data_IF_436802219946
#
_entry.id   IF_436802219946
#
_cell.length_a   1.000
_cell.length_b   1.000
_cell.length_c   1.000
_cell.angle_alpha   90.00
_cell.angle_beta   90.00
_cell.angle_gamma   90.00
#
_symmetry.space_group_name_H-M   'P 1'
#
loop_
_entity.id
_entity.type
_entity.pdbx_description
1 polymer ?
#
# COMPACT_ATOMS: atom_id res chain seq x y z
N UNK A 1 -10.86 -0.47 -54.36
CA UNK A 1 -9.66 -0.73 -53.25
C UNK A 1 -10.91 -1.55 -52.21
N UNK A 2 -12.41 -0.98 -51.93
CA UNK A 2 -13.15 -1.17 -50.83
C UNK A 2 -13.71 -2.84 -51.06
N UNK A 3 -13.56 -3.20 -51.89
CA UNK A 3 -14.47 -4.61 -52.29
C UNK A 3 -13.95 -5.48 -51.07
N UNK A 4 -12.99 -6.42 -50.82
CA UNK A 4 -12.28 -6.84 -49.85
C UNK A 4 -13.09 -6.79 -48.54
N UNK A 5 -13.28 -5.36 -47.66
CA UNK A 5 -13.27 -5.28 -46.81
C UNK A 5 -14.86 -5.46 -46.37
N UNK A 6 -15.82 -5.56 -47.73
CA UNK A 6 -17.30 -5.95 -48.09
C UNK A 6 -17.54 -7.23 -47.63
N UNK A 7 -16.36 -7.79 -48.60
CA UNK A 7 -16.40 -9.64 -48.58
C UNK A 7 -16.24 -10.28 -47.35
N UNK A 8 -15.20 -9.34 -46.48
CA UNK A 8 -14.78 -10.25 -45.20
C UNK A 8 -15.95 -9.58 -44.05
N UNK A 9 -16.37 -8.83 -44.10
CA UNK A 9 -17.82 -8.54 -43.38
C UNK A 9 -18.52 -9.32 -43.93
N UNK A 10 -19.16 -9.39 -45.22
CA UNK A 10 -20.41 -10.49 -45.59
C UNK A 10 -20.03 -11.49 -45.16
N UNK A 11 -18.67 -12.27 -45.27
CA UNK A 11 -18.28 -14.10 -44.59
C UNK A 11 -18.00 -13.76 -43.04
N UNK A 12 -17.30 -12.79 -42.53
CA UNK A 12 -18.08 -12.37 -40.73
C UNK A 12 -19.44 -12.98 -40.67
N UNK A 13 -20.01 -12.15 -41.13
CA UNK A 13 -21.88 -12.22 -40.86
C UNK A 13 -22.37 -13.41 -41.15
N UNK A 14 -22.21 -14.19 -42.41
CA UNK A 14 -22.54 -15.16 -42.75
C UNK A 14 -22.17 -16.81 -41.60
N UNK A 15 -21.10 -16.62 -41.24
CA UNK A 15 -20.59 -17.33 -40.12
C UNK A 15 -20.54 -16.47 -38.66
N UNK A 16 -21.35 -15.99 -38.36
CA UNK A 16 -22.01 -15.32 -37.19
C UNK A 16 -21.15 -15.94 -35.70
N UNK A 17 -21.84 -17.02 -35.55
CA UNK A 17 -21.71 -18.00 -34.94
C UNK A 17 -19.88 -18.52 -34.68
N UNK A 18 -19.18 -19.00 -35.42
CA UNK A 18 -17.97 -19.73 -35.79
C UNK A 18 -17.20 -18.20 -35.12
N UNK A 19 -17.53 -16.40 -35.64
CA UNK A 19 -16.86 -15.28 -35.39
C UNK A 19 -17.29 -15.14 -34.06
N UNK A 20 -18.17 -15.15 -33.78
CA UNK A 20 -18.58 -15.33 -31.65
C UNK A 20 -17.54 -15.75 -31.11
N UNK A 21 -17.88 -16.95 -31.23
CA UNK A 21 -17.11 -18.24 -30.68
C UNK A 21 -15.34 -18.19 -30.83
N UNK A 22 -15.34 -18.04 -32.20
CA UNK A 22 -13.68 -17.55 -32.02
C UNK A 22 -13.21 -16.02 -31.28
N UNK A 23 -14.07 -15.34 -31.21
CA UNK A 23 -13.71 -13.99 -30.14
C UNK A 23 -13.84 -13.82 -28.20
N UNK A 24 -14.96 -15.15 -28.50
CA UNK A 24 -14.85 -15.71 -26.97
C UNK A 24 -13.73 -16.40 -26.49
N UNK A 25 -13.33 -17.41 -27.02
CA UNK A 25 -12.29 -18.24 -27.10
C UNK A 25 -11.05 -17.26 -26.78
N UNK A 26 -10.65 -16.39 -27.90
CA UNK A 26 -9.62 -15.43 -27.81
C UNK A 26 -9.78 -14.72 -26.68
N UNK A 27 -11.38 -14.21 -26.31
CA UNK A 27 -10.94 -13.25 -24.84
C UNK A 27 -10.90 -14.20 -23.43
N UNK A 28 -11.20 -15.23 -23.61
CA UNK A 28 -11.22 -16.32 -22.31
C UNK A 28 -9.66 -16.82 -22.37
N UNK A 29 -9.11 -17.04 -23.72
CA UNK A 29 -7.93 -17.14 -23.27
C UNK A 29 -6.82 -15.88 -22.96
N UNK A 30 -7.11 -14.56 -23.66
CA UNK A 30 -6.37 -13.49 -23.26
C UNK A 30 -6.42 -13.09 -21.48
N UNK A 31 -7.99 -13.56 -20.95
CA UNK A 31 -8.53 -13.38 -19.18
C UNK A 31 -7.96 -14.19 -19.17
N UNK A 32 -7.73 -15.49 -19.16
CA UNK A 32 -6.67 -16.37 -18.35
C UNK A 32 -5.75 -16.14 -17.96
N UNK A 33 -4.48 -15.67 -19.24
CA UNK A 33 -3.43 -15.24 -19.29
C UNK A 33 -3.38 -13.96 -18.65
N UNK A 34 -4.18 -13.13 -18.91
CA UNK A 34 -4.01 -12.08 -18.04
C UNK A 34 -4.42 -11.92 -16.37
N UNK A 35 -4.71 -12.82 -16.06
CA UNK A 35 -4.82 -13.90 -14.80
C UNK A 35 -3.72 -14.15 -14.00
N UNK A 36 -2.97 -14.92 -15.17
CA UNK A 36 -1.91 -15.95 -14.67
C UNK A 36 -0.10 -14.82 -15.14
N UNK A 37 -0.61 -14.17 -15.90
CA UNK A 37 0.68 -12.55 -15.99
C UNK A 37 0.47 -11.25 -14.96
N UNK A 38 0.53 -11.52 -13.99
CA UNK A 38 0.24 -10.57 -12.57
C UNK A 38 1.87 -10.15 -12.87
N UNK A 39 2.71 -9.74 -13.61
CA UNK A 39 3.92 -9.55 -13.35
C UNK A 39 3.76 -8.06 -12.77
N UNK A 40 4.93 -7.37 -11.52
CA UNK A 40 4.94 -6.56 -11.16
C UNK A 40 4.84 -5.37 -12.11
N UNK A 41 3.82 -4.80 -12.26
CA UNK A 41 4.26 -3.63 -13.11
C UNK A 41 4.97 -2.24 -11.98
N UNK A 42 6.06 -2.79 -12.02
CA UNK A 42 7.21 -1.62 -11.06
C UNK A 42 7.18 -0.31 -11.57
N UNK A 43 6.84 0.64 -10.82
CA UNK A 43 7.58 2.40 -11.36
C UNK A 43 9.17 2.62 -10.89
N UNK A 44 9.37 1.46 -10.73
CA UNK A 44 11.31 1.58 -10.37
C UNK A 44 11.45 2.60 -11.34
N UNK A 45 11.78 3.42 -11.94
CA UNK A 45 12.31 4.29 -12.95
C UNK A 45 13.48 5.13 -12.99
N UNK A 46 14.55 3.34 -12.84
CA UNK A 46 16.25 4.02 -12.37
C UNK A 46 16.79 4.40 -14.31
N UNK A 47 17.61 5.42 -14.25
CA UNK A 47 18.45 5.73 -14.87
C UNK A 47 19.71 5.32 -15.07
N UNK A 48 20.32 4.20 -15.42
CA UNK A 48 21.78 3.97 -15.36
C UNK A 48 22.67 5.05 -15.97
N UNK A 49 23.55 5.29 -14.59
CA UNK A 49 24.68 6.26 -14.64
C UNK A 49 24.99 8.20 -13.96
N UNK A 50 23.74 8.04 -13.10
CA UNK A 50 23.29 9.64 -12.54
C UNK A 50 23.84 8.86 -10.87
N UNK A 51 24.89 10.05 -10.48
CA UNK A 51 25.03 9.79 -8.78
C UNK A 51 24.05 9.91 -7.99
N UNK A 52 22.91 10.34 -8.47
CA UNK A 52 21.71 10.36 -7.94
C UNK A 52 21.67 8.90 -7.36
N UNK A 53 21.41 8.03 -8.43
CA UNK A 53 21.07 6.38 -8.71
C UNK A 53 21.79 5.75 -8.09
N UNK A 54 23.36 6.25 -7.65
CA UNK A 54 24.45 5.15 -6.39
C UNK A 54 24.31 5.91 -5.57
N UNK A 55 24.00 7.21 -4.97
CA UNK A 55 23.57 7.48 -3.73
C UNK A 55 22.23 6.69 -3.28
N UNK A 56 21.20 6.27 -3.87
CA UNK A 56 19.79 5.26 -3.66
C UNK A 56 20.70 4.22 -3.31
N UNK A 57 21.30 3.64 -4.57
CA UNK A 57 22.10 2.48 -3.99
C UNK A 57 22.53 2.42 -2.76
N UNK A 58 23.78 3.29 -2.66
CA UNK A 58 24.25 3.09 -1.44
C UNK A 58 23.31 3.39 -0.30
N UNK A 59 22.31 3.95 -0.33
CA UNK A 59 21.13 4.23 0.98
C UNK A 59 20.38 2.96 0.68
N UNK A 60 19.77 2.29 0.41
CA UNK A 60 19.57 0.90 0.11
C UNK A 60 20.69 -0.13 1.11
N UNK A 61 21.38 -0.30 0.49
CA UNK A 61 22.62 -1.06 1.11
C UNK A 61 23.16 -0.97 2.22
N UNK A 62 23.34 0.21 3.01
CA UNK A 62 24.26 0.83 4.36
C UNK A 62 22.80 0.95 5.25
N UNK A 63 21.37 1.30 4.57
CA UNK A 63 20.11 1.27 5.60
C UNK A 63 19.45 1.20 4.78
N UNK A 64 18.86 -0.56 4.84
CA UNK A 64 17.92 -1.08 3.94
C UNK A 64 16.25 -0.82 4.52
N UNK A 65 16.63 -0.70 6.18
CA UNK A 65 15.79 -0.24 6.82
C UNK A 65 14.86 1.13 6.77
N UNK A 66 15.70 2.07 6.25
CA UNK A 66 15.38 3.22 5.84
C UNK A 66 14.81 3.50 4.36
N UNK A 67 15.06 2.19 3.49
CA UNK A 67 14.49 2.35 1.95
C UNK A 67 13.28 1.92 2.12
N UNK A 68 12.36 1.52 2.83
CA UNK A 68 11.07 0.93 3.34
C UNK A 68 9.57 1.74 3.38
N UNK A 69 8.47 1.20 3.05
CA UNK A 69 7.36 2.16 3.23
C UNK A 69 7.33 2.33 4.50
N UNK A 70 6.73 3.55 5.06
CA UNK A 70 6.26 4.03 6.50
C UNK A 70 4.84 4.00 6.50
N UNK A 71 3.87 3.56 7.46
CA UNK A 71 2.95 3.79 7.75
C UNK A 71 2.74 4.58 8.76
N UNK A 72 2.61 5.75 8.92
CA UNK A 72 2.35 6.42 10.04
C UNK A 72 1.03 6.39 11.00
N UNK A 73 1.09 6.24 11.88
CA UNK A 73 -0.23 5.77 12.42
C UNK A 73 -0.35 7.21 13.83
N UNK A 74 -1.57 8.20 13.52
CA UNK A 74 -1.68 9.67 14.48
C UNK A 74 -2.26 9.07 15.04
N UNK A 75 -2.40 8.83 16.80
CA UNK A 75 -3.58 8.59 17.80
C UNK A 75 -3.83 9.86 18.33
N UNK A 76 -4.91 10.54 18.74
CA UNK A 76 -5.57 11.35 19.88
C UNK A 76 -6.19 11.13 20.81
N UNK A 77 -5.90 11.38 21.67
CA UNK A 77 -6.59 11.04 23.22
C UNK A 77 -7.76 11.85 23.52
N UNK A 78 -9.15 11.21 23.55
CA UNK A 78 -10.40 12.33 23.74
C UNK A 78 -9.56 13.68 24.91
N UNK A 79 -10.98 14.62 24.82
CA UNK A 79 -10.66 15.94 25.28
C UNK A 79 -10.69 15.67 26.48
N UNK A 80 -9.61 16.59 26.88
CA UNK A 80 -9.38 16.44 28.77
C UNK A 80 -8.17 15.17 28.88
N UNK A 81 -8.18 13.73 27.93
CA UNK A 81 -7.13 13.40 28.58
C UNK A 81 -5.42 13.24 27.77
N UNK A 82 -4.36 12.75 28.50
CA UNK A 82 -3.17 12.42 27.39
C UNK A 82 -2.95 10.81 27.46
N UNK A 83 -2.06 11.24 25.93
CA UNK A 83 -1.63 9.65 25.78
C UNK A 83 -0.76 9.02 26.64
N UNK A 84 -0.30 10.11 27.52
CA UNK A 84 0.57 9.65 28.85
C UNK A 84 -0.23 8.93 29.78
N UNK A 85 -1.07 9.03 29.89
CA UNK A 85 -2.47 8.67 30.98
C UNK A 85 -1.83 6.70 31.16
N UNK A 86 -2.28 6.83 32.35
CA UNK A 86 -1.71 4.87 32.39
C UNK A 86 -2.49 4.14 31.47
N UNK A 87 -3.73 4.31 31.87
CA UNK A 87 -5.06 3.86 30.74
C UNK A 87 -4.75 3.87 29.45
N UNK A 88 -4.53 4.45 29.01
CA UNK A 88 -4.30 5.10 27.40
C UNK A 88 -2.81 4.55 26.98
N UNK A 89 -1.50 5.06 27.85
CA UNK A 89 -0.39 4.42 27.64
C UNK A 89 -0.19 2.74 27.77
N UNK A 90 -1.23 2.05 28.35
CA UNK A 90 -1.02 0.42 28.29
C UNK A 90 -2.04 0.41 26.55
N UNK A 91 -2.81 0.74 26.70
CA UNK A 91 -3.37 0.54 25.10
C UNK A 91 -2.96 0.74 24.08
N UNK A 92 -2.21 1.95 24.41
CA UNK A 92 -1.46 2.46 23.10
C UNK A 92 -0.26 1.64 23.25
N UNK A 93 0.66 1.17 23.72
CA UNK A 93 1.67 -0.05 23.91
C UNK A 93 1.48 -1.11 23.94
N UNK A 94 0.38 -2.29 24.14
CA UNK A 94 0.19 -2.78 23.58
C UNK A 94 -0.53 -3.42 22.06
N UNK A 95 -0.89 -1.99 21.52
CA UNK A 95 -1.55 -1.93 20.29
C UNK A 95 0.01 -1.45 19.57
N UNK A 96 1.00 -0.81 19.72
CA UNK A 96 2.65 -0.82 19.20
C UNK A 96 3.13 -2.19 18.93
N UNK A 97 2.92 -2.76 20.32
CA UNK A 97 3.59 -4.13 19.90
C UNK A 97 2.68 -5.49 19.19
N UNK A 98 1.29 -5.70 19.31
CA UNK A 98 0.92 -5.62 17.88
C UNK A 98 1.21 -5.17 16.92
N UNK A 99 1.56 -3.92 16.37
CA UNK A 99 1.96 -3.74 15.32
C UNK A 99 3.46 -4.19 14.84
N UNK A 100 3.96 -4.45 15.94
CA UNK A 100 5.61 -4.95 15.56
C UNK A 100 5.75 -6.48 14.71
N UNK A 101 4.53 -7.00 15.85
CA UNK A 101 4.27 -8.66 14.96
C UNK A 101 3.59 -8.48 13.37
N UNK A 102 3.11 -7.41 13.14
CA UNK A 102 2.86 -7.51 11.49
C UNK A 102 3.72 -8.10 11.10
N UNK A 103 3.27 -8.74 9.61
CA UNK A 103 4.13 -9.45 8.88
C UNK A 103 4.67 -8.51 7.79
N UNK A 104 6.09 -8.23 7.98
CA UNK A 104 6.93 -7.34 6.69
C UNK A 104 7.12 -5.73 7.87
N UNK A 105 6.76 -5.69 9.12
CA UNK A 105 7.28 -4.34 9.81
C UNK A 105 8.66 -4.89 10.31
N UNK A 106 9.53 -4.04 10.19
CA UNK A 106 10.85 -4.25 10.85
C UNK A 106 11.56 -3.15 12.14
N UNK A 107 10.01 -1.85 12.30
CA UNK A 107 10.73 -1.15 13.16
C UNK A 107 9.42 -0.67 13.38
N UNK A 108 9.18 0.20 14.53
CA UNK A 108 8.10 0.78 15.28
C UNK A 108 8.30 1.66 16.19
N UNK A 109 7.80 2.63 15.97
CA UNK A 109 8.61 4.26 16.83
C UNK A 109 7.51 3.83 17.76
N UNK A 110 8.22 4.50 19.20
CA UNK A 110 7.12 4.60 20.32
C UNK A 110 7.10 6.04 20.53
N UNK A 111 5.32 6.46 20.35
CA UNK A 111 5.49 8.14 20.27
C UNK A 111 6.07 9.18 21.62
N UNK A 112 5.87 8.18 22.59
CA UNK A 112 6.21 8.85 24.09
C UNK A 112 7.74 8.61 24.34
N UNK A 113 8.22 7.81 23.75
CA UNK A 113 9.68 7.66 23.51
C UNK A 113 10.22 8.57 23.16
N UNK A 114 9.79 8.66 21.74
CA UNK A 114 10.67 9.53 20.51
C UNK A 114 9.92 10.96 20.29
N UNK A 115 9.26 11.53 21.36
CA UNK A 115 8.37 12.84 21.92
C UNK A 115 7.81 13.34 20.34
N UNK A 116 7.36 12.48 19.92
CA UNK A 116 6.53 12.47 18.76
C UNK A 116 5.29 12.90 19.16
N UNK A 117 4.84 13.83 20.00
CA UNK A 117 3.26 13.78 20.62
C UNK A 117 3.42 15.32 20.77
N UNK A 118 1.96 16.15 20.75
CA UNK A 118 1.77 17.54 20.55
C UNK A 118 2.16 18.30 21.97
N UNK A 119 2.29 19.47 22.21
CA UNK A 119 2.59 20.32 23.58
C UNK A 119 1.36 19.99 24.54
N UNK A 120 0.37 19.86 24.26
CA UNK A 120 -0.27 19.90 24.73
C UNK A 120 -0.83 17.77 25.20
N UNK A 121 0.27 17.04 24.86
CA UNK A 121 0.41 16.05 24.95
C UNK A 121 -0.94 14.81 24.75
N UNK A 122 -1.97 15.39 23.96
CA UNK A 122 -3.21 14.89 23.36
C UNK A 122 -2.65 14.30 22.31
N UNK A 123 -1.93 14.73 21.30
CA UNK A 123 -1.49 13.96 19.68
C UNK A 123 -0.48 13.74 19.65
N UNK A 124 -0.40 12.25 19.33
CA UNK A 124 0.97 11.30 18.94
C UNK A 124 0.89 10.84 17.40
N UNK A 125 2.23 10.75 17.09
CA UNK A 125 1.90 9.90 15.48
C UNK A 125 3.24 8.63 16.39
N UNK A 126 2.74 7.63 15.49
CA UNK A 126 4.22 6.37 15.66
C UNK A 126 4.21 5.97 13.96
N UNK A 127 5.74 5.77 13.87
CA UNK A 127 6.05 5.38 12.64
C UNK A 127 6.30 4.27 12.29
N UNK A 128 5.78 3.52 11.89
CA UNK A 128 5.73 1.81 11.21
C UNK A 128 6.52 1.43 10.06
N UNK A 129 7.57 1.18 10.20
CA UNK A 129 8.08 0.47 8.94
C UNK A 129 8.59 -0.22 8.27
N UNK A 130 7.84 -0.79 7.20
CA UNK A 130 7.88 -2.27 6.67
C UNK A 130 9.21 -2.38 6.01
N UNK A 131 9.71 -3.43 6.00
CA UNK A 131 11.05 -4.11 4.89
C UNK A 131 10.95 -4.04 3.65
N UNK A 132 9.81 -3.94 3.22
CA UNK A 132 9.88 -3.45 1.35
C UNK A 132 9.00 -2.23 0.76
N UNK A 133 9.51 -2.10 -0.41
CA UNK A 133 8.72 -0.71 -0.87
C UNK A 133 7.44 -0.31 -0.33
N UNK A 134 7.07 0.88 0.00
CA UNK A 134 5.04 1.33 -0.03
C UNK A 134 4.17 0.23 -0.74
N UNK A 135 4.58 0.65 -2.26
CA UNK A 135 4.35 0.09 -2.97
C UNK A 135 4.17 -1.80 -3.26
N UNK A 136 4.45 -2.26 -2.49
CA UNK A 136 5.05 -3.65 -2.64
C UNK A 136 3.78 -4.31 -0.79
N UNK A 137 3.92 -3.85 -0.46
CA UNK A 137 3.64 -3.86 0.83
C UNK A 137 2.17 -4.24 0.81
N UNK A 138 1.71 -5.81 1.32
CA UNK A 138 0.48 -6.33 1.10
C UNK A 138 -0.89 -6.00 1.79
N UNK A 139 -1.66 -5.60 1.16
CA UNK A 139 -2.83 -5.56 1.38
C UNK A 139 -3.70 -5.87 3.17
N UNK A 140 -3.34 -6.90 2.98
CA UNK A 140 -3.32 -7.59 4.06
C UNK A 140 -2.43 -7.70 5.68
N UNK A 141 -1.08 -7.37 4.90
CA UNK A 141 -0.61 -6.35 6.34
C UNK A 141 -0.91 -4.76 6.73
N UNK A 142 -1.38 -4.22 5.65
CA UNK A 142 -1.88 -3.05 6.46
C UNK A 142 -3.43 -2.91 7.26
N UNK A 143 -4.11 -3.59 6.56
CA UNK A 143 -5.45 -4.51 7.25
C UNK A 143 -4.81 -4.92 8.73
N UNK A 144 -3.99 -5.99 8.65
CA UNK A 144 -3.32 -6.31 9.98
C UNK A 144 -2.69 -5.05 10.98
N UNK A 145 -2.42 -3.86 10.45
CA UNK A 145 -1.71 -2.86 11.22
C UNK A 145 -2.96 -1.90 11.69
N UNK A 146 -3.97 -1.94 10.75
CA UNK A 146 -5.44 -1.45 11.12
C UNK A 146 -6.07 -2.15 12.28
N UNK A 147 -5.66 -3.14 12.49
CA UNK A 147 -6.30 -4.45 13.87
C UNK A 147 -5.62 -4.42 14.74
N UNK A 148 -4.46 -3.88 14.67
CA UNK A 148 -3.62 -4.17 15.61
C UNK A 148 -3.51 -2.68 16.63
N UNK A 149 -4.23 -1.78 16.03
CA UNK A 149 -4.98 -0.68 16.60
C UNK A 149 -6.33 -0.58 17.37
N UNK A 150 -6.89 -1.63 17.16
CA UNK A 150 -8.30 -1.77 17.76
C UNK A 150 -8.20 -1.63 18.85
N UNK A 151 -7.29 -2.16 19.59
CA UNK A 151 -6.74 -1.86 21.35
C UNK A 151 -6.97 -0.46 21.65
N UNK A 152 -6.01 0.30 20.90
CA UNK A 152 -5.99 1.62 21.44
C UNK A 152 -8.06 2.23 20.90
N UNK A 153 -8.21 2.35 19.62
CA UNK A 153 -9.46 2.44 19.62
C UNK A 153 -10.50 2.23 20.94
N UNK A 154 -10.96 1.12 21.24
CA UNK A 154 -11.25 0.29 22.31
C UNK A 154 -11.22 1.38 23.71
N UNK A 155 -9.80 1.67 23.94
CA UNK A 155 -9.50 2.32 24.88
C UNK A 155 -9.72 3.95 24.53
N UNK A 156 -10.69 4.42 23.66
CA UNK A 156 -10.67 5.51 23.69
C UNK A 156 -10.07 6.89 22.30
N UNK A 157 -9.41 5.89 21.90
CA UNK A 157 -8.05 6.52 21.61
C UNK A 157 -8.32 7.10 19.63
N UNK A 158 -9.21 8.17 19.27
CA UNK A 158 -8.84 8.13 17.91
C UNK A 158 -7.76 7.59 16.72
N UNK A 159 -7.79 7.37 16.15
CA UNK A 159 -6.28 6.42 15.13
C UNK A 159 -6.84 6.92 13.44
N UNK A 160 -5.56 7.20 13.47
CA UNK A 160 -5.72 7.50 11.87
C UNK A 160 -4.66 7.14 11.05
N UNK A 161 -4.77 6.77 10.06
CA UNK A 161 -3.49 6.32 9.32
C UNK A 161 -3.12 7.24 7.86
N UNK A 162 -1.77 7.32 7.76
CA UNK A 162 -1.26 8.40 6.50
C UNK A 162 0.20 7.85 6.22
N UNK A 163 1.24 8.31 5.74
CA UNK A 163 2.33 7.74 5.03
C UNK A 163 1.97 6.88 3.68
N UNK A 164 3.78 6.74 3.34
CA UNK A 164 3.89 6.17 1.77
C UNK A 164 3.13 4.33 1.76
N UNK A 165 3.10 3.97 2.73
CA UNK A 165 2.74 3.09 2.65
C UNK A 165 1.09 3.15 2.78
N UNK A 166 0.55 3.55 3.35
CA UNK A 166 -0.92 3.30 3.54
C UNK A 166 -1.47 4.48 2.31
N UNK A 167 -0.91 4.96 1.51
CA UNK A 167 -1.58 5.97 0.19
C UNK A 167 -1.99 4.87 -0.75
N UNK A 168 -3.28 5.44 -1.28
CA UNK A 168 -4.04 4.64 -2.36
C UNK A 168 -2.98 4.16 -3.18
N UNK A 169 -3.04 3.45 -4.00
CA UNK A 169 -1.91 3.17 -5.30
C UNK A 169 -2.62 4.13 -6.33
N UNK A 170 -1.75 5.18 -6.55
CA UNK A 170 -2.15 6.15 -7.65
C UNK A 170 -2.47 5.33 -8.74
N UNK A 171 -3.50 5.08 -9.18
CA UNK A 171 -4.16 4.72 -10.48
C UNK A 171 -3.65 5.98 -11.53
N UNK A 172 -2.61 6.12 -12.45
CA UNK A 172 -2.74 6.59 -13.67
C UNK A 172 -3.66 5.91 -14.44
N UNK A 173 -5.33 7.09 -14.59
CA UNK A 173 -5.97 7.10 -15.33
C UNK A 173 -6.84 8.23 -14.89
N UNK A 174 -6.02 9.00 -15.80
CA UNK A 174 -6.99 10.01 -16.11
C UNK A 174 -8.94 9.80 -16.77
N UNK A 175 -9.82 10.49 -16.31
CA UNK A 175 -11.09 10.44 -16.82
C UNK A 175 -10.66 10.85 -18.58
N UNK A 176 -11.38 9.73 -19.34
CA UNK A 176 -11.84 9.23 -21.12
C UNK A 176 -12.07 10.50 -21.03
#
# INVERSE_FOLDING_TARGET
>A
MASRLYDWARWAVRRRGRVVAVWLLLLTVVGGLGITLHGKVTTEFSVPGIESQQAQDLLKEKFPEAAGGVARVVLAAPEGEKLSAPKTSTALEASLEKAARVSGVVDVSDPLKARTVSADQRIGYADVRFGQQASDVPQEAKDALSRAMDQARDAGLEVEFGGSAMEPKTEVGGPA
#
